data_IF_307539669396
#
_entry.id   IF_307539669396
#
_cell.length_a   1.000
_cell.length_b   1.000
_cell.length_c   1.000
_cell.angle_alpha   90.00
_cell.angle_beta   90.00
_cell.angle_gamma   90.00
#
_symmetry.space_group_name_H-M   'P 1'
#
loop_
_entity.id
_entity.type
_entity.pdbx_description
1 polymer ?
#
# COMPACT_ATOMS: atom_id res chain seq x y z
N UNK A 1 -32.70 -16.06 -51.40
CA UNK A 1 -31.86 -14.54 -51.31
C UNK A 1 -31.64 -14.32 -50.17
N UNK A 2 -30.91 -14.53 -48.96
CA UNK A 2 -30.61 -14.72 -48.01
C UNK A 2 -29.51 -13.52 -47.78
N UNK A 3 -30.32 -12.13 -46.97
CA UNK A 3 -29.68 -10.93 -46.92
C UNK A 3 -29.43 -11.08 -45.16
N UNK A 4 -28.47 -11.55 -44.62
CA UNK A 4 -27.78 -11.90 -43.45
C UNK A 4 -26.77 -10.49 -43.18
N UNK A 5 -27.90 -9.15 -43.30
CA UNK A 5 -27.27 -7.62 -42.38
C UNK A 5 -27.76 -7.39 -41.35
N UNK A 6 -26.96 -8.38 -40.32
CA UNK A 6 -27.50 -7.51 -38.89
C UNK A 6 -26.47 -8.49 -37.87
N UNK A 7 -25.34 -8.83 -38.08
CA UNK A 7 -24.29 -8.93 -37.16
C UNK A 7 -23.50 -7.90 -36.45
N UNK A 8 -23.41 -6.87 -36.82
CA UNK A 8 -22.02 -5.88 -36.28
C UNK A 8 -22.47 -5.11 -35.86
N UNK A 9 -23.98 -4.23 -35.51
CA UNK A 9 -24.87 -3.57 -34.10
C UNK A 9 -24.76 -3.99 -32.99
N UNK A 10 -24.68 -5.37 -32.54
CA UNK A 10 -25.08 -5.89 -31.28
C UNK A 10 -23.45 -6.23 -30.96
N UNK A 11 -22.91 -6.35 -31.94
CA UNK A 11 -20.87 -6.32 -31.24
C UNK A 11 -20.54 -5.53 -30.59
N UNK A 12 -20.93 -4.13 -31.26
CA UNK A 12 -20.45 -2.49 -30.91
C UNK A 12 -21.36 -2.16 -29.55
N UNK A 13 -22.53 -2.75 -29.29
CA UNK A 13 -23.38 -2.27 -28.05
C UNK A 13 -22.70 -3.13 -26.98
N UNK A 14 -22.47 -4.69 -27.36
CA UNK A 14 -22.01 -5.24 -26.01
C UNK A 14 -20.22 -4.75 -25.87
N UNK A 15 -19.42 -4.40 -26.84
CA UNK A 15 -18.28 -4.01 -26.19
C UNK A 15 -18.33 -2.51 -25.56
N UNK A 16 -19.14 -1.34 -25.88
CA UNK A 16 -19.59 -0.31 -24.87
C UNK A 16 -19.67 -0.44 -23.76
N UNK A 17 -20.63 -1.59 -23.59
CA UNK A 17 -21.10 -1.98 -22.38
C UNK A 17 -20.06 -2.31 -20.87
N UNK A 18 -19.25 -3.08 -22.04
CA UNK A 18 -17.81 -3.66 -21.18
C UNK A 18 -17.30 -2.71 -21.04
N UNK A 19 -16.82 -1.67 -22.09
CA UNK A 19 -15.77 -1.09 -21.47
C UNK A 19 -16.37 0.21 -20.41
N UNK A 20 -17.95 0.55 -20.46
CA UNK A 20 -18.25 1.02 -19.37
C UNK A 20 -18.03 0.80 -18.11
N UNK A 21 -18.38 -0.76 -17.69
CA UNK A 21 -18.19 -1.16 -16.44
C UNK A 21 -16.78 -1.34 -16.20
N UNK A 22 -15.82 -1.86 -16.82
CA UNK A 22 -14.71 -1.22 -16.98
C UNK A 22 -13.90 0.16 -16.22
N UNK A 23 -14.65 1.27 -16.54
CA UNK A 23 -14.44 2.48 -16.21
C UNK A 23 -15.07 2.33 -15.04
N UNK A 24 -16.22 1.79 -14.61
CA UNK A 24 -17.16 2.19 -13.58
C UNK A 24 -16.18 1.44 -12.21
N UNK A 25 -15.28 0.24 -12.67
CA UNK A 25 -14.72 -0.30 -11.64
C UNK A 25 -13.31 0.28 -11.43
N UNK A 26 -12.39 1.15 -12.44
CA UNK A 26 -11.53 1.90 -12.54
C UNK A 26 -11.83 2.85 -11.62
N UNK A 27 -13.23 3.63 -11.48
CA UNK A 27 -13.46 4.93 -10.62
C UNK A 27 -13.86 4.14 -9.21
N UNK A 28 -14.31 2.96 -9.05
CA UNK A 28 -14.45 2.26 -7.42
C UNK A 28 -13.06 2.10 -6.78
N UNK A 29 -12.12 1.66 -8.06
CA UNK A 29 -10.33 0.92 -7.78
C UNK A 29 -9.99 2.91 -7.26
N UNK A 30 -10.19 3.73 -7.91
CA UNK A 30 -9.64 4.98 -6.91
C UNK A 30 -9.81 5.34 -5.87
N UNK A 31 -11.12 5.16 -5.44
CA UNK A 31 -11.75 5.64 -4.00
C UNK A 31 -10.79 4.60 -3.14
N UNK A 32 -10.44 3.39 -3.34
CA UNK A 32 -10.08 2.14 -2.89
C UNK A 32 -8.55 2.63 -2.89
N UNK A 33 -7.80 2.83 -3.96
CA UNK A 33 -6.54 3.32 -3.86
C UNK A 33 -5.97 4.45 -2.71
N UNK A 34 -6.92 5.72 -2.56
CA UNK A 34 -7.15 6.74 -1.53
C UNK A 34 -7.15 6.08 -0.24
N UNK A 35 -7.94 4.88 -0.20
CA UNK A 35 -8.27 4.22 1.17
C UNK A 35 -6.75 4.14 1.50
N UNK A 36 -6.12 2.52 0.40
CA UNK A 36 -5.17 1.97 0.64
C UNK A 36 -4.04 3.18 1.14
N UNK A 37 -3.68 3.94 0.52
CA UNK A 37 -3.02 5.14 0.89
C UNK A 37 -3.05 5.61 2.11
N UNK A 38 -4.02 6.02 2.46
CA UNK A 38 -4.30 6.67 4.04
C UNK A 38 -3.89 5.44 4.99
N UNK A 39 -4.39 4.40 4.46
CA UNK A 39 -3.93 2.73 5.50
C UNK A 39 -2.17 2.96 5.68
N UNK A 40 -2.05 2.35 4.68
CA UNK A 40 -0.43 2.71 4.73
C UNK A 40 0.15 4.06 5.27
N UNK A 41 -0.01 4.95 5.23
CA UNK A 41 0.53 6.04 5.25
C UNK A 41 0.43 6.35 7.12
N UNK A 42 -0.75 5.64 7.01
CA UNK A 42 -0.93 5.43 9.19
C UNK A 42 -0.28 4.22 9.76
N UNK A 43 -0.23 3.03 9.36
CA UNK A 43 1.02 2.45 9.55
C UNK A 43 2.32 2.64 9.45
N UNK A 44 2.72 3.20 8.47
CA UNK A 44 4.07 3.95 8.31
C UNK A 44 4.30 4.95 9.77
N UNK A 45 3.09 6.26 9.83
CA UNK A 45 3.57 7.30 11.04
C UNK A 45 3.89 6.23 12.49
N UNK A 46 2.45 5.60 12.73
CA UNK A 46 2.96 4.57 14.06
C UNK A 46 4.49 3.88 13.95
N UNK A 47 4.48 3.51 12.91
CA UNK A 47 6.57 2.96 12.95
C UNK A 47 7.77 4.20 13.54
N UNK A 48 7.35 5.10 13.24
CA UNK A 48 8.20 6.34 13.76
C UNK A 48 7.64 6.46 15.15
N UNK A 49 6.39 6.92 15.50
CA UNK A 49 6.28 7.06 16.93
C UNK A 49 6.57 6.11 17.84
N UNK A 50 6.87 4.59 17.53
CA UNK A 50 7.68 3.81 18.37
C UNK A 50 9.12 4.14 18.50
N UNK A 51 10.29 4.94 17.90
CA UNK A 51 11.48 5.60 17.10
C UNK A 51 12.32 5.35 18.89
N UNK A 52 11.62 4.94 19.93
CA UNK A 52 12.43 4.64 20.85
C UNK A 52 13.83 3.26 20.63
N UNK A 53 14.91 4.09 20.01
CA UNK A 53 15.99 3.50 19.26
C UNK A 53 16.14 2.03 20.72
N UNK A 54 16.74 0.90 20.74
CA UNK A 54 17.36 0.07 21.07
C UNK A 54 18.61 0.47 21.94
N UNK A 55 18.94 1.62 20.86
CA UNK A 55 20.41 2.13 22.29
C UNK A 55 19.98 2.78 23.30
N UNK A 56 18.69 2.82 23.70
CA UNK A 56 18.86 3.01 25.46
C UNK A 56 18.91 1.48 26.03
N UNK A 57 18.84 0.62 25.49
CA UNK A 57 18.93 -0.92 26.15
C UNK A 57 20.34 -0.92 26.38
N UNK A 58 21.29 -0.26 25.78
CA UNK A 58 22.70 0.04 26.17
C UNK A 58 22.81 0.91 27.39
N UNK A 59 22.02 1.92 27.26
CA UNK A 59 22.25 2.50 28.64
C UNK A 59 21.37 1.95 30.09
N UNK A 60 20.64 0.80 29.93
CA UNK A 60 20.23 0.31 30.76
C UNK A 60 20.89 -0.86 31.32
N UNK A 61 21.94 -1.39 30.52
CA UNK A 61 22.45 -3.09 30.36
C UNK A 61 23.26 -3.18 29.87
N UNK A 62 24.05 -1.87 29.37
CA UNK A 62 26.01 -1.72 29.27
C UNK A 62 26.78 -1.23 30.47
N UNK A 63 27.65 -1.72 30.38
CA UNK A 63 28.95 -1.62 31.48
C UNK A 63 28.82 -0.39 32.24
N UNK A 64 28.77 -0.57 33.87
CA UNK A 64 28.11 0.09 34.69
C UNK A 64 27.31 0.47 35.47
N UNK A 65 26.32 -0.64 35.10
CA UNK A 65 24.83 -0.84 35.67
C UNK A 65 25.13 -2.14 36.14
N UNK A 66 24.69 -1.96 37.65
CA UNK A 66 24.64 -3.61 38.26
C UNK A 66 23.74 -4.40 38.28
N UNK A 67 24.02 -5.53 37.95
CA UNK A 67 23.54 -7.15 37.56
C UNK A 67 22.56 -7.39 38.20
N UNK A 68 20.99 -7.79 37.78
CA UNK A 68 19.86 -7.85 38.47
C UNK A 68 20.34 -8.97 39.68
N UNK A 69 20.45 -8.64 40.84
CA UNK A 69 20.69 -9.91 41.77
C UNK A 69 19.30 -10.45 42.46
N UNK A 70 18.43 -11.38 42.61
CA UNK A 70 18.37 -12.19 43.17
C UNK A 70 18.55 -12.04 44.50
N UNK A 71 17.90 -11.89 45.82
CA UNK A 71 18.53 -12.29 47.01
C UNK A 71 18.27 -13.67 46.97
N UNK A 72 18.72 -14.23 48.17
CA UNK A 72 18.54 -16.32 48.87
C UNK A 72 17.18 -16.42 48.72
N UNK A 73 16.47 -15.93 48.62
CA UNK A 73 14.96 -15.71 49.29
C UNK A 73 14.10 -16.01 48.19
N UNK A 74 14.99 -15.52 46.74
CA UNK A 74 14.24 -15.38 45.31
C UNK A 74 13.40 -13.84 45.07
N UNK A 75 13.63 -12.87 46.46
CA UNK A 75 13.21 -11.63 46.39
C UNK A 75 14.11 -10.66 45.04
N UNK A 76 13.30 -9.77 44.64
CA UNK A 76 13.80 -8.77 43.59
C UNK A 76 13.98 -7.25 44.79
N UNK A 77 15.01 -6.79 44.80
CA UNK A 77 14.83 -5.64 45.49
C UNK A 77 14.10 -4.21 44.47
N UNK A 78 13.71 -3.30 44.94
CA UNK A 78 13.16 -1.89 44.42
C UNK A 78 13.74 -1.39 43.24
N UNK A 79 15.09 -1.16 43.50
CA UNK A 79 15.89 -1.29 42.31
C UNK A 79 16.15 -2.03 40.81
N UNK A 80 16.03 -3.46 41.20
CA UNK A 80 15.95 -4.65 40.12
C UNK A 80 14.46 -4.09 39.58
N UNK A 81 13.71 -4.35 40.52
CA UNK A 81 12.04 -4.53 39.67
C UNK A 81 11.96 -3.30 38.79
N UNK A 82 12.55 -1.97 39.29
CA UNK A 82 12.37 -1.09 38.60
C UNK A 82 13.24 -1.33 36.76
N UNK A 83 14.15 -1.55 36.72
CA UNK A 83 15.13 -2.29 35.91
C UNK A 83 14.10 -3.26 34.99
N UNK A 84 13.29 -3.94 35.51
CA UNK A 84 12.91 -5.26 34.81
C UNK A 84 11.54 -4.60 34.09
N UNK A 85 11.27 -3.51 34.72
CA UNK A 85 10.09 -2.97 34.41
C UNK A 85 9.94 -2.41 33.16
N UNK A 86 11.51 -1.34 33.35
CA UNK A 86 11.73 -0.83 32.07
C UNK A 86 12.38 -1.54 30.68
N UNK A 87 12.97 -2.75 31.02
CA UNK A 87 13.15 -3.91 29.95
C UNK A 87 11.62 -4.19 29.26
N UNK A 88 10.85 -4.56 30.06
CA UNK A 88 9.94 -4.98 29.38
C UNK A 88 8.76 -3.47 28.74
N UNK A 89 9.29 -2.48 29.36
CA UNK A 89 8.82 -1.53 27.98
C UNK A 89 8.97 -1.39 26.80
N UNK A 90 10.39 -1.46 27.01
CA UNK A 90 11.31 -1.27 25.79
C UNK A 90 10.54 -2.48 24.69
N UNK A 91 10.39 -3.47 25.48
CA UNK A 91 10.41 -4.94 24.39
C UNK A 91 8.70 -4.42 23.70
N UNK A 92 7.51 -4.35 24.88
CA UNK A 92 6.34 -3.75 24.50
C UNK A 92 6.86 -3.26 22.98
N UNK A 93 7.20 -2.09 23.11
CA UNK A 93 7.65 -1.17 22.10
C UNK A 93 8.29 -1.63 21.04
N UNK A 94 9.32 -2.17 20.91
CA UNK A 94 9.97 -3.51 19.81
C UNK A 94 9.13 -4.36 19.21
N UNK A 95 8.05 -4.81 20.02
CA UNK A 95 6.70 -5.52 19.19
C UNK A 95 5.99 -4.75 18.65
N UNK A 96 5.47 -3.19 19.01
CA UNK A 96 4.72 -2.41 18.21
C UNK A 96 5.26 -2.14 16.87
N UNK A 97 6.29 -2.01 17.40
CA UNK A 97 6.91 -1.53 15.89
C UNK A 97 6.86 -2.40 14.79
N UNK A 98 7.55 -3.77 15.21
CA UNK A 98 7.59 -5.12 14.36
C UNK A 98 6.39 -5.04 13.85
N UNK A 99 5.13 -5.03 14.76
CA UNK A 99 3.73 -5.21 14.47
C UNK A 99 3.50 -3.72 13.32
N UNK A 100 3.77 -2.70 13.64
CA UNK A 100 3.45 -1.58 13.02
C UNK A 100 4.06 -1.87 11.27
N UNK A 101 5.58 -2.12 11.10
CA UNK A 101 6.23 -2.30 9.52
C UNK A 101 5.48 -3.51 9.30
N UNK A 102 5.27 -4.47 10.23
CA UNK A 102 4.63 -5.91 9.09
C UNK A 102 2.79 -5.18 8.62
N UNK A 103 2.27 -4.55 9.18
CA UNK A 103 0.97 -4.15 8.92
C UNK A 103 1.65 -2.78 7.71
N UNK A 104 2.03 -2.43 7.77
CA UNK A 104 2.64 -1.19 6.58
C UNK A 104 3.08 -2.03 5.45
N UNK A 105 3.85 -3.29 5.81
CA UNK A 105 4.55 -3.69 4.25
C UNK A 105 3.22 -4.72 3.72
N UNK A 106 2.57 -5.62 4.39
CA UNK A 106 1.19 -5.86 3.95
C UNK A 106 -0.17 -4.78 3.27
N UNK A 107 -0.35 -3.51 3.47
CA UNK A 107 -0.89 -2.19 3.11
C UNK A 107 0.08 -1.98 1.66
N UNK A 108 1.21 -1.73 1.69
CA UNK A 108 1.67 -1.20 0.39
C UNK A 108 1.95 -2.09 -0.39
N UNK A 109 1.97 -3.25 0.14
CA UNK A 109 1.56 -4.55 -1.07
C UNK A 109 0.20 -4.70 -1.60
N UNK A 110 -0.85 -4.37 -0.68
CA UNK A 110 -2.11 -4.08 -1.19
C UNK A 110 -2.36 -3.16 -2.33
N UNK A 111 -1.59 -1.90 -1.86
CA UNK A 111 -1.60 -0.68 -2.61
C UNK A 111 -1.22 -0.93 -4.13
N UNK A 112 0.08 -1.54 -4.18
CA UNK A 112 0.70 -1.60 -5.57
C UNK A 112 0.21 -2.57 -6.49
N UNK A 113 -0.39 -3.79 -5.66
CA UNK A 113 -1.20 -4.67 -6.42
C UNK A 113 -2.66 -4.15 -7.27
N UNK A 114 -3.15 -3.16 -6.45
CA UNK A 114 -4.26 -2.45 -6.86
C UNK A 114 -4.48 -1.48 -7.69
N UNK A 115 -2.71 -0.76 -8.30
CA UNK A 115 -2.51 -0.53 -9.46
C UNK A 115 -2.25 -1.09 -10.51
N UNK A 116 -1.04 -2.08 -10.49
CA UNK A 116 -1.60 -3.32 -11.22
C UNK A 116 -2.14 -3.66 -12.08
N UNK A 117 -3.67 -4.03 -11.22
CA UNK A 117 -4.75 -4.11 -11.78
C UNK A 117 -5.74 -3.15 -11.73
N UNK A 118 -5.26 -2.04 -12.14
CA UNK A 118 -6.03 -0.85 -12.53
C UNK A 118 -5.92 -0.43 -14.11
N UNK A 119 -4.01 -0.89 -13.53
CA UNK A 119 -3.45 -0.97 -15.04
C UNK A 119 -4.00 -1.70 -15.99
N UNK A 120 -3.87 -2.99 -15.81
CA UNK A 120 -4.70 -4.26 -16.56
C UNK A 120 -5.75 -3.47 -16.88
N UNK A 121 -6.77 -3.02 -16.90
CA UNK A 121 -8.17 -2.56 -16.61
C UNK A 121 -8.37 -1.44 -17.62
N UNK A 122 -7.07 -0.77 -17.22
CA UNK A 122 -7.04 0.33 -18.77
C UNK A 122 -6.44 -0.29 -20.24
N UNK A 123 -5.42 -1.22 -20.08
CA UNK A 123 -4.91 -1.95 -21.22
C UNK A 123 -6.35 -2.32 -21.78
N UNK A 124 -7.25 -2.97 -20.95
CA UNK A 124 -8.08 -3.56 -21.65
C UNK A 124 -9.04 -2.98 -22.41
N UNK A 125 -9.09 -1.84 -21.65
CA UNK A 125 -9.88 -0.78 -21.78
C UNK A 125 -9.62 -0.40 -23.69
N UNK A 126 -8.26 -0.12 -23.49
CA UNK A 126 -7.48 0.54 -24.79
C UNK A 126 -7.72 -0.83 -26.09
N UNK A 127 -7.54 -2.37 -25.49
CA UNK A 127 -7.45 -3.32 -26.59
C UNK A 127 -9.54 -2.80 -26.86
N UNK A 128 -10.40 -3.29 -26.53
CA UNK A 128 -11.87 -3.05 -26.66
C UNK A 128 -12.05 -2.10 -27.49
N UNK A 129 -11.28 -0.30 -27.41
CA UNK A 129 -11.60 0.66 -28.08
C UNK A 129 -11.02 0.49 -29.59
N UNK A 130 -9.51 -0.42 -29.64
CA UNK A 130 -9.01 -0.88 -30.80
C UNK A 130 -9.97 -1.17 -31.87
N UNK A 131 -11.02 -2.47 -30.96
CA UNK A 131 -11.42 -2.84 -31.98
C UNK A 131 -12.69 -2.19 -32.83
N UNK A 132 -13.50 -1.41 -31.49
CA UNK A 132 -14.13 -0.30 -32.27
C UNK A 132 -14.15 0.58 -33.12
N UNK A 133 -12.57 0.82 -33.22
CA UNK A 133 -11.81 2.45 -33.88
C UNK A 133 -12.05 2.09 -35.23
N UNK A 134 -13.02 1.35 -36.25
CA UNK A 134 -13.24 1.57 -37.45
C UNK A 134 -13.52 2.86 -38.15
N UNK A 135 -13.88 3.69 -37.43
CA UNK A 135 -14.29 5.29 -38.10
C UNK A 135 -15.26 6.36 -37.20
N UNK A 136 -14.47 6.54 -35.40
CA UNK A 136 -15.32 7.63 -34.55
C UNK A 136 -14.48 8.34 -34.33
N UNK A 137 -14.70 9.76 -34.25
CA UNK A 137 -14.25 10.86 -33.66
C UNK A 137 -14.00 10.24 -32.03
N UNK A 138 -15.16 9.47 -31.26
CA UNK A 138 -15.50 9.58 -29.79
C UNK A 138 -14.41 8.70 -29.39
N UNK A 139 -14.26 7.21 -30.28
CA UNK A 139 -12.97 6.08 -29.86
C UNK A 139 -12.26 6.90 -29.69
N UNK A 140 -11.84 8.11 -30.53
CA UNK A 140 -10.05 8.37 -30.20
C UNK A 140 -9.79 9.07 -28.98
N UNK A 141 -11.03 9.89 -28.41
CA UNK A 141 -10.52 11.47 -27.39
C UNK A 141 -10.58 9.98 -26.41
N UNK A 142 -11.54 8.73 -25.50
CA UNK A 142 -11.26 7.79 -24.79
C UNK A 142 -10.03 6.78 -24.88
N UNK A 143 -9.71 6.88 -26.04
CA UNK A 143 -8.43 5.73 -26.17
C UNK A 143 -7.41 7.07 -25.31
N UNK A 144 -7.28 8.32 -25.94
CA UNK A 144 -6.63 9.15 -25.10
C UNK A 144 -6.36 9.47 -23.84
N UNK A 145 -7.50 9.55 -23.10
CA UNK A 145 -8.12 9.37 -21.85
C UNK A 145 -7.55 8.08 -21.02
N UNK A 146 -7.65 7.27 -21.61
CA UNK A 146 -7.43 5.84 -20.73
C UNK A 146 -5.91 5.92 -20.87
N UNK A 147 -5.00 6.42 -21.92
CA UNK A 147 -3.92 6.50 -21.83
C UNK A 147 -3.17 7.44 -20.57
N UNK A 148 -3.85 8.38 -20.58
CA UNK A 148 -3.57 9.51 -19.67
C UNK A 148 -3.27 8.92 -18.05
N UNK A 149 -4.92 8.22 -17.94
CA UNK A 149 -4.96 7.26 -16.59
C UNK A 149 -4.11 6.12 -16.67
N UNK A 150 -3.37 5.90 -17.45
CA UNK A 150 -2.46 4.44 -17.02
C UNK A 150 -1.67 5.72 -16.50
N UNK A 151 -0.67 6.69 -17.49
CA UNK A 151 0.43 7.54 -17.49
C UNK A 151 0.17 7.73 -15.79
N UNK A 152 -1.07 8.29 -15.31
CA UNK A 152 -1.30 8.50 -14.26
C UNK A 152 -0.87 7.85 -12.97
N UNK A 153 -1.19 6.76 -13.10
CA UNK A 153 -1.57 5.33 -12.21
C UNK A 153 0.18 4.97 -12.29
N UNK A 154 0.84 5.07 -13.10
CA UNK A 154 2.31 5.02 -12.87
C UNK A 154 3.28 5.89 -12.04
N UNK A 155 2.93 7.55 -12.36
CA UNK A 155 3.29 8.66 -11.78
C UNK A 155 3.32 8.51 -10.14
N UNK A 156 1.77 8.50 -10.12
CA UNK A 156 1.31 7.55 -8.39
C UNK A 156 2.41 6.07 -7.83
N UNK A 157 2.47 5.41 -8.69
CA UNK A 157 3.00 4.29 -8.68
C UNK A 157 4.74 4.62 -7.78
N UNK A 158 5.31 5.38 -8.68
CA UNK A 158 6.51 5.63 -8.67
C UNK A 158 6.42 7.35 -7.46
N UNK A 159 5.72 7.67 -7.43
CA UNK A 159 5.49 9.16 -6.28
C UNK A 159 5.86 8.49 -4.83
N UNK A 160 4.19 7.67 -4.48
CA UNK A 160 4.83 6.63 -3.72
C UNK A 160 5.31 5.98 -2.83
N UNK A 161 6.10 4.71 -3.98
CA UNK A 161 7.12 4.34 -3.92
C UNK A 161 8.71 4.95 -3.03
N UNK A 162 9.08 6.29 -3.87
CA UNK A 162 9.61 7.20 -3.82
C UNK A 162 9.52 7.35 -2.31
N UNK A 163 8.41 8.75 -2.10
CA UNK A 163 8.23 8.57 -0.16
C UNK A 163 8.20 7.95 0.82
N UNK A 164 7.52 7.09 0.50
CA UNK A 164 7.86 5.74 1.55
C UNK A 164 9.08 5.20 1.40
N UNK A 165 10.43 4.83 0.31
CA UNK A 165 11.91 4.38 0.88
C UNK A 165 12.60 5.63 1.30
N UNK A 166 12.44 6.77 1.12
CA UNK A 166 13.06 7.95 2.00
C UNK A 166 12.51 7.88 3.43
N UNK A 167 11.64 7.62 3.70
CA UNK A 167 10.60 7.74 4.84
C UNK A 167 11.12 6.26 5.39
N UNK A 168 11.50 5.29 4.96
CA UNK A 168 12.33 3.82 5.82
C UNK A 168 13.58 4.20 5.97
N UNK A 169 14.29 5.23 5.11
CA UNK A 169 15.57 5.60 5.59
C UNK A 169 15.72 6.33 6.48
N UNK A 170 14.78 7.56 6.98
CA UNK A 170 14.39 8.23 7.97
C UNK A 170 14.50 7.19 9.48
N UNK A 171 13.81 6.20 9.24
CA UNK A 171 13.65 5.22 10.04
C UNK A 171 14.97 4.22 10.82
N UNK A 172 16.27 4.12 9.85
CA UNK A 172 17.45 3.10 9.59
C UNK A 172 18.29 3.84 10.52
#
# INVERSE_FOLDING_TARGET
MHDLGQPTLTVHGDVIGQINDLKAKNISNHEELLRRRLDTNKNLFECDHHNLQVTQYRLVFAGGNPLILTRPDGSINHFNSAKISFAMKLLELDQKRADSLSAFYAAQKGYFQLIEDMEKTEVEIQQLLSVINKGGKENHDEMQASKERFIWLEENRVQMMEGWLEWLEELS
#
